data_IF_418013756177
#
_entry.id   IF_418013756177
#
_cell.length_a   1.000
_cell.length_b   1.000
_cell.length_c   1.000
_cell.angle_alpha   90.00
_cell.angle_beta   90.00
_cell.angle_gamma   90.00
#
_symmetry.space_group_name_H-M   'P 1'
#
loop_
_entity.id
_entity.type
_entity.pdbx_description
1 polymer ?
#
# COMPACT_ATOMS: atom_id res chain seq x y z
N UNK A 1 -9.16 27.99 -4.96
CA UNK A 1 -9.98 26.19 -6.04
C UNK A 1 -10.50 25.66 -4.77
N UNK A 2 -11.38 24.94 -5.02
CA UNK A 2 -11.40 23.98 -4.09
C UNK A 2 -11.91 22.56 -4.67
N UNK A 3 -11.12 21.21 -4.30
CA UNK A 3 -11.04 19.97 -4.90
C UNK A 3 -11.63 18.95 -3.42
N UNK A 4 -12.50 18.33 -4.01
CA UNK A 4 -12.60 16.96 -3.38
C UNK A 4 -12.05 15.35 -4.17
N UNK A 5 -11.52 14.79 -3.05
CA UNK A 5 -10.53 13.77 -3.58
C UNK A 5 -11.30 12.86 -2.91
N UNK A 6 -11.70 11.77 -3.86
CA UNK A 6 -12.13 9.99 -3.51
C UNK A 6 -11.32 9.11 -3.16
N UNK A 7 -11.28 8.66 -2.19
CA UNK A 7 -10.74 7.29 -2.12
C UNK A 7 -10.90 6.55 -0.61
N UNK A 8 -11.71 5.80 -1.03
CA UNK A 8 -12.58 4.85 0.24
C UNK A 8 -11.78 3.91 0.69
N UNK A 9 -10.71 2.84 0.41
CA UNK A 9 -9.91 1.86 1.20
C UNK A 9 -8.81 1.80 -0.15
N UNK A 10 -7.96 0.96 -0.24
CA UNK A 10 -7.54 0.60 1.07
C UNK A 10 -6.40 1.41 1.66
N UNK A 11 -5.94 0.63 2.47
CA UNK A 11 -4.61 1.50 3.16
C UNK A 11 -2.72 1.92 2.15
N UNK A 12 -2.60 0.89 1.47
CA UNK A 12 -1.84 1.20 0.36
C UNK A 12 -2.69 2.01 -0.74
N UNK A 13 -3.94 1.90 -1.45
CA UNK A 13 -4.35 2.67 -2.21
C UNK A 13 -4.39 4.15 -1.76
N UNK A 14 -4.28 4.51 -0.67
CA UNK A 14 -4.69 5.57 -0.50
C UNK A 14 -3.14 6.51 -0.01
N UNK A 15 -2.36 5.59 -0.02
CA UNK A 15 -0.85 6.09 0.16
C UNK A 15 -0.40 6.31 -0.87
N UNK A 16 -0.82 5.50 -2.05
CA UNK A 16 -0.71 5.65 -3.31
C UNK A 16 -1.27 7.12 -4.01
N UNK A 17 -1.97 7.61 -3.85
CA UNK A 17 -2.65 8.99 -3.66
C UNK A 17 -1.60 10.06 -3.64
N UNK A 18 -1.38 9.95 -2.30
CA UNK A 18 -0.13 10.66 -1.96
C UNK A 18 0.35 12.30 -2.70
N UNK A 19 0.79 11.77 -3.91
CA UNK A 19 1.48 12.35 -4.86
C UNK A 19 0.83 13.56 -5.49
N UNK A 20 -0.68 12.89 -6.11
CA UNK A 20 -1.54 13.69 -6.07
C UNK A 20 -1.85 14.93 -5.40
N UNK A 21 -2.16 14.39 -4.18
CA UNK A 21 -2.37 15.44 -3.19
C UNK A 21 -1.41 16.67 -2.98
N UNK A 22 0.35 16.40 -2.68
CA UNK A 22 1.26 16.89 -2.60
C UNK A 22 1.34 17.83 -4.10
N UNK A 23 1.23 17.12 -5.21
CA UNK A 23 1.55 18.46 -6.75
C UNK A 23 0.18 19.13 -7.12
N UNK A 24 -1.04 18.96 -6.39
CA UNK A 24 -2.14 19.84 -6.75
C UNK A 24 -1.64 20.70 -5.26
N UNK A 25 -1.58 20.50 -4.14
CA UNK A 25 -1.16 21.60 -3.11
C UNK A 25 0.13 22.60 -3.18
N UNK A 26 0.82 21.67 -3.79
CA UNK A 26 2.33 22.52 -4.10
C UNK A 26 2.26 23.69 -5.44
N UNK A 27 1.08 22.84 -6.62
CA UNK A 27 1.74 23.24 -8.17
C UNK A 27 0.04 24.56 -8.13
N UNK A 28 -1.10 24.29 -7.76
CA UNK A 28 -2.03 25.25 -7.18
C UNK A 28 -2.23 26.21 -6.61
N UNK A 29 -2.41 27.43 -6.40
CA UNK A 29 -1.84 28.67 -5.90
C UNK A 29 -3.30 28.41 -4.72
N UNK A 30 -3.42 28.84 -4.15
CA UNK A 30 -5.10 28.92 -3.08
C UNK A 30 -5.89 27.46 -3.05
N UNK A 31 -5.19 26.65 -3.36
CA UNK A 31 -6.39 25.05 -3.92
C UNK A 31 -6.57 24.95 -1.94
N UNK A 32 -7.50 24.67 -2.27
CA UNK A 32 -8.40 23.65 -0.96
C UNK A 32 -8.20 22.07 -1.01
N UNK A 33 -8.03 21.43 -0.35
CA UNK A 33 -7.98 20.35 -0.93
C UNK A 33 -8.96 19.23 0.48
N UNK A 34 -9.96 18.99 0.53
CA UNK A 34 -10.88 17.85 0.69
C UNK A 34 -10.78 16.59 0.75
N UNK A 35 -10.39 15.72 1.15
CA UNK A 35 -10.02 13.82 1.10
C UNK A 35 -11.45 13.15 1.81
N UNK A 36 -12.47 12.32 1.01
CA UNK A 36 -13.48 11.80 1.02
C UNK A 36 -12.69 9.86 1.48
N UNK A 37 -13.13 9.68 2.62
CA UNK A 37 -12.32 8.09 3.12
C UNK A 37 -13.41 7.44 3.95
N UNK A 38 -13.18 5.95 4.29
CA UNK A 38 -13.95 5.62 5.30
C UNK A 38 -13.70 5.68 7.04
N UNK A 39 -14.35 5.99 7.82
CA UNK A 39 -13.62 6.24 8.76
C UNK A 39 -12.43 5.04 9.56
N UNK A 40 -12.34 3.85 9.11
CA UNK A 40 -10.92 3.31 9.20
C UNK A 40 -10.28 3.35 9.20
N UNK A 41 -9.88 4.85 7.76
CA UNK A 41 -8.86 4.99 7.02
C UNK A 41 -8.34 6.36 7.18
N UNK A 42 -9.15 7.29 8.04
CA UNK A 42 -9.03 8.47 8.66
C UNK A 42 -8.14 9.25 8.90
N UNK A 43 -7.17 8.17 9.80
CA UNK A 43 -5.80 8.25 10.61
C UNK A 43 -4.64 8.75 9.79
N UNK A 44 -4.93 7.81 8.55
CA UNK A 44 -3.98 7.88 7.32
C UNK A 44 -3.63 9.09 6.90
N UNK A 45 -4.67 10.09 6.92
CA UNK A 45 -4.57 11.21 6.38
C UNK A 45 -4.55 12.69 7.15
N UNK A 46 -5.07 12.37 8.50
CA UNK A 46 -4.88 13.41 9.14
C UNK A 46 -3.31 13.95 9.72
N UNK A 47 -2.71 13.70 9.46
CA UNK A 47 -1.52 13.80 9.73
C UNK A 47 -1.03 15.05 8.50
N UNK A 48 -1.53 14.83 7.14
CA UNK A 48 -1.01 15.17 6.20
C UNK A 48 -1.05 16.78 5.66
N UNK A 49 0.02 17.12 6.16
CA UNK A 49 -0.24 19.02 5.52
C UNK A 49 -1.19 19.77 4.96
N UNK A 50 -0.84 18.38 3.50
CA UNK A 50 -1.53 18.96 2.11
C UNK A 50 -2.81 18.89 2.11
N UNK A 51 -3.47 18.32 2.84
CA UNK A 51 -4.98 18.26 2.79
C UNK A 51 -5.68 19.08 4.09
N UNK A 52 -6.51 19.74 3.73
CA UNK A 52 -7.01 21.29 4.39
C UNK A 52 -8.32 20.12 5.10
N UNK A 53 -9.21 19.27 4.93
CA UNK A 53 -10.50 18.58 5.57
C UNK A 53 -10.42 16.94 5.06
N UNK A 54 -10.13 16.16 6.19
CA UNK A 54 -10.76 15.02 6.07
C UNK A 54 -12.41 14.49 6.26
N UNK A 55 -12.77 13.88 5.54
CA UNK A 55 -14.44 13.44 5.59
C UNK A 55 -14.76 12.45 5.12
N UNK A 56 -15.15 11.33 6.39
CA UNK A 56 -15.90 10.49 6.21
C UNK A 56 -16.98 9.89 6.11
N UNK A 57 -16.72 8.82 5.08
CA UNK A 57 -17.91 8.36 4.44
C UNK A 57 -18.48 7.62 6.08
N UNK A 58 -19.87 8.07 6.68
CA UNK A 58 -20.96 7.95 7.55
C UNK A 58 -22.10 7.40 7.09
N UNK A 59 -22.24 5.98 7.20
CA UNK A 59 -23.89 5.84 6.32
C UNK A 59 -23.90 5.29 5.32
N UNK A 60 -24.69 6.08 3.79
CA UNK A 60 -24.83 6.01 2.59
C UNK A 60 -23.96 6.90 2.21
N UNK A 61 -23.47 6.53 0.84
CA UNK A 61 -23.45 7.76 -0.21
C UNK A 61 -24.44 8.63 -0.55
N UNK A 62 -25.62 8.80 -0.35
CA UNK A 62 -26.58 9.78 -0.33
C UNK A 62 -26.60 10.57 1.19
N UNK A 63 -25.98 10.11 1.96
CA UNK A 63 -25.94 11.10 2.90
C UNK A 63 -24.51 11.98 3.11
N UNK A 64 -23.27 11.18 2.59
CA UNK A 64 -22.21 11.86 2.14
C UNK A 64 -22.40 13.03 1.21
N UNK A 65 -23.03 13.19 0.29
CA UNK A 65 -23.40 13.49 -1.10
C UNK A 65 -24.25 15.03 -0.17
N UNK A 66 -24.97 14.81 0.18
CA UNK A 66 -25.57 15.68 0.83
C UNK A 66 -25.13 16.96 1.81
N UNK A 67 -24.21 16.60 2.46
CA UNK A 67 -22.97 16.91 2.89
C UNK A 67 -22.32 18.20 2.00
N UNK A 68 -21.61 16.71 0.68
CA UNK A 68 -20.10 17.58 0.02
C UNK A 68 -21.20 18.72 -0.42
N UNK A 69 -22.43 18.73 -0.69
CA UNK A 69 -23.17 19.55 -1.91
C UNK A 69 -22.85 20.76 -1.01
N UNK A 70 -23.01 21.38 0.41
CA UNK A 70 -22.54 22.00 0.85
C UNK A 70 -21.48 23.32 0.84
N UNK A 71 -20.43 22.14 0.61
CA UNK A 71 -18.77 22.59 0.36
C UNK A 71 -19.03 23.32 -1.15
N UNK A 72 -19.16 23.63 -1.52
CA UNK A 72 -19.59 23.68 -3.17
C UNK A 72 -17.88 23.80 -3.79
N UNK A 73 -18.30 22.29 -4.02
CA UNK A 73 -16.59 22.07 -5.11
C UNK A 73 -16.54 22.50 -6.18
N UNK A 74 -15.76 22.81 -6.79
CA UNK A 74 -15.13 23.51 -8.17
C UNK A 74 -14.87 21.97 -9.09
N UNK A 75 -14.52 20.87 -8.44
CA UNK A 75 -14.00 19.65 -8.69
C UNK A 75 -13.83 18.90 -7.68
N UNK A 76 -14.45 17.08 -8.73
CA UNK A 76 -13.70 15.78 -8.11
C UNK A 76 -12.92 15.30 -8.46
N UNK A 77 -11.90 14.75 -7.88
CA UNK A 77 -10.97 13.84 -8.14
C UNK A 77 -11.25 12.04 -7.74
N UNK A 78 -11.67 11.38 -8.45
CA UNK A 78 -12.02 9.76 -8.19
C UNK A 78 -11.03 9.32 -8.46
N UNK A 79 -10.21 8.89 -6.98
CA UNK A 79 -9.11 7.73 -7.22
C UNK A 79 -9.47 6.33 -6.99
N UNK A 80 -11.00 6.15 -6.83
CA UNK A 80 -11.33 5.23 -6.72
C UNK A 80 -12.19 4.37 -7.83
N UNK A 81 -13.14 5.02 -8.36
CA UNK A 81 -13.18 4.73 -9.67
C UNK A 81 -14.18 3.38 -9.41
N UNK A 82 -14.95 3.04 -8.56
CA UNK A 82 -15.88 1.77 -8.30
C UNK A 82 -17.24 2.77 -9.11
N UNK A 83 -18.35 1.47 -8.52
CA UNK A 83 -19.86 1.76 -8.68
C UNK A 83 -20.38 3.07 -7.74
N UNK A 84 -19.98 2.73 -6.26
CA UNK A 84 -20.14 4.01 -5.46
C UNK A 84 -19.70 5.08 -5.65
N UNK A 85 -18.65 5.30 -6.14
CA UNK A 85 -18.35 6.79 -6.97
C UNK A 85 -19.02 7.14 -8.26
N UNK A 86 -19.47 6.26 -8.82
CA UNK A 86 -19.97 6.75 -10.24
C UNK A 86 -21.29 7.42 -9.04
N UNK A 87 -22.07 6.68 -8.48
CA UNK A 87 -23.22 7.26 -7.45
C UNK A 87 -22.62 9.25 -7.06
N UNK A 88 -22.04 9.05 -7.03
CA UNK A 88 -21.51 10.14 -6.17
C UNK A 88 -21.35 11.16 -7.65
N UNK A 89 -21.52 10.97 -8.93
CA UNK A 89 -21.34 11.86 -9.80
C UNK A 89 -22.41 12.29 -10.28
N UNK A 90 -23.57 11.00 -10.25
CA UNK A 90 -25.12 11.52 -10.23
C UNK A 90 -25.51 13.01 -9.36
N UNK A 91 -25.46 12.24 -7.79
CA UNK A 91 -25.59 12.70 -6.59
C UNK A 91 -24.99 14.45 -6.51
N UNK A 92 -23.60 14.69 -7.77
CA UNK A 92 -23.40 16.23 -7.91
C UNK A 92 -23.04 16.57 -9.19
N UNK A 93 -24.38 16.38 -9.96
CA UNK A 93 -24.12 16.62 -11.57
C UNK A 93 -23.45 18.19 -11.96
N UNK A 94 -23.45 19.06 -11.07
CA UNK A 94 -23.10 20.57 -11.60
C UNK A 94 -21.10 20.66 -11.13
N UNK A 95 -20.92 19.69 -10.57
CA UNK A 95 -19.31 19.85 -10.66
C UNK A 95 -18.69 18.60 -11.55
N UNK A 96 -17.90 19.12 -12.06
CA UNK A 96 -16.67 18.72 -12.78
C UNK A 96 -15.84 17.30 -12.36
N UNK A 97 -16.26 15.91 -12.96
CA UNK A 97 -15.50 14.74 -12.40
C UNK A 97 -14.29 14.65 -13.13
N UNK A 98 -13.02 14.37 -12.68
CA UNK A 98 -11.50 13.61 -12.82
C UNK A 98 -11.94 12.29 -12.44
N UNK A 99 -11.79 11.57 -13.31
CA UNK A 99 -12.22 9.92 -12.89
C UNK A 99 -10.71 9.11 -13.14
N UNK A 100 -9.83 8.19 -12.58
CA UNK A 100 -9.09 7.57 -12.62
C UNK A 100 -9.74 6.63 -13.74
N UNK A 101 -8.46 6.13 -14.32
CA UNK A 101 -8.72 5.14 -15.60
C UNK A 101 -7.70 4.04 -14.78
N UNK A 102 -9.05 2.75 -14.25
CA UNK A 102 -8.26 1.52 -14.22
C UNK A 102 -8.16 0.38 -15.17
N UNK A 103 -6.24 0.11 -15.30
CA UNK A 103 -6.17 -0.75 -16.63
C UNK A 103 -6.58 -2.69 -16.53
N UNK A 104 -7.89 -2.41 -16.25
CA UNK A 104 -8.49 -4.14 -15.43
C UNK A 104 -8.40 -4.90 -16.55
N UNK A 105 -8.50 -4.47 -18.18
CA UNK A 105 -7.89 -5.14 -19.28
C UNK A 105 -7.13 -5.82 -19.25
N UNK A 106 -6.04 -5.08 -19.35
CA UNK A 106 -4.51 -5.34 -19.23
C UNK A 106 -4.29 -6.09 -17.99
N UNK A 107 -4.83 -5.96 -16.85
CA UNK A 107 -4.70 -6.98 -16.02
C UNK A 107 -5.00 -7.98 -15.78
N UNK A 108 -6.26 -8.35 -16.38
CA UNK A 108 -6.89 -9.66 -16.75
C UNK A 108 -6.05 -10.51 -17.93
N UNK A 109 -6.02 -9.74 -18.87
CA UNK A 109 -4.40 -10.23 -19.60
C UNK A 109 -3.47 -11.09 -19.54
N UNK A 110 -3.00 -10.33 -18.29
CA UNK A 110 -1.70 -10.28 -17.41
C UNK A 110 -2.00 -11.73 -16.80
N UNK A 111 -3.14 -11.63 -16.37
CA UNK A 111 -3.23 -12.86 -15.10
C UNK A 111 -3.98 -14.17 -16.37
N UNK A 112 -4.55 -13.98 -17.33
CA UNK A 112 -4.44 -14.93 -18.51
C UNK A 112 -3.37 -15.37 -19.24
N UNK A 113 -2.49 -14.54 -19.13
CA UNK A 113 -0.99 -14.80 -19.75
C UNK A 113 -0.96 -14.44 -21.29
N UNK A 114 -1.87 -13.63 -21.29
CA UNK A 114 -2.30 -13.09 -23.28
C UNK A 114 -1.82 -12.22 -23.77
N UNK A 115 -1.09 -11.24 -22.22
CA UNK A 115 0.13 -10.17 -22.31
C UNK A 115 1.42 -10.65 -21.51
N UNK A 116 2.63 -9.94 -21.79
CA UNK A 116 3.79 -9.71 -20.93
C UNK A 116 3.89 -8.38 -20.56
N UNK A 117 2.92 -7.39 -20.95
CA UNK A 117 3.22 -6.69 -21.32
C UNK A 117 2.72 -5.96 -19.46
N UNK A 118 3.69 -4.76 -18.82
CA UNK A 118 3.72 -4.21 -17.49
C UNK A 118 2.19 -3.21 -17.56
N UNK A 119 1.68 -3.22 -16.74
CA UNK A 119 -0.04 -1.81 -16.69
C UNK A 119 1.60 -0.91 -16.14
N UNK A 120 1.37 -0.01 -16.43
CA UNK A 120 2.03 1.54 -15.67
C UNK A 120 1.42 1.68 -14.54
N UNK A 121 2.53 1.89 -13.46
CA UNK A 121 2.56 2.09 -12.18
C UNK A 121 1.20 3.00 -11.55
N UNK A 122 0.67 2.91 -10.74
CA UNK A 122 -0.74 3.11 -10.51
C UNK A 122 -0.90 4.99 -10.47
N UNK A 123 0.38 5.38 -9.42
CA UNK A 123 0.81 6.61 -9.23
C UNK A 123 0.39 7.57 -10.51
N UNK A 124 1.32 7.65 -11.45
CA UNK A 124 1.04 7.66 -12.63
C UNK A 124 -0.35 7.95 -13.06
N UNK A 125 -1.04 6.97 -13.67
CA UNK A 125 -2.36 6.62 -13.72
C UNK A 125 -3.64 7.78 -12.85
N UNK A 126 -2.58 7.85 -11.76
CA UNK A 126 -3.33 9.24 -10.54
C UNK A 126 -3.44 10.35 -11.13
N UNK A 127 -1.85 10.48 -11.36
CA UNK A 127 -1.59 11.95 -12.03
C UNK A 127 -2.32 12.19 -13.22
N UNK A 128 -2.08 11.28 -14.30
CA UNK A 128 -2.96 12.03 -15.67
C UNK A 128 -4.42 12.62 -14.98
N UNK A 129 -5.41 12.66 -13.90
CA UNK A 129 -6.45 12.70 -13.46
C UNK A 129 -6.42 14.45 -13.36
N UNK A 130 -5.13 14.88 -12.89
CA UNK A 130 -5.05 16.13 -12.66
C UNK A 130 -4.07 17.09 -13.80
N UNK A 131 -3.70 16.01 -14.62
CA UNK A 131 -2.42 16.67 -16.02
C UNK A 131 -3.61 18.06 -16.58
N UNK A 132 -5.05 17.92 -16.64
CA UNK A 132 -6.17 19.39 -16.96
C UNK A 132 -5.69 20.62 -16.51
N UNK A 133 -5.19 20.62 -15.16
CA UNK A 133 -4.87 21.90 -14.56
C UNK A 133 -3.44 22.08 -14.32
N UNK A 134 -2.38 22.00 -15.48
CA UNK A 134 -1.06 21.82 -15.64
C UNK A 134 -0.43 21.25 -14.19
N UNK A 135 -0.73 20.42 -14.02
CA UNK A 135 -0.16 20.06 -12.46
C UNK A 135 0.58 18.76 -13.22
N UNK A 136 1.75 18.54 -12.54
CA UNK A 136 3.17 17.46 -12.72
C UNK A 136 3.18 16.79 -11.87
N UNK A 137 3.80 15.61 -12.07
CA UNK A 137 4.53 14.47 -10.71
C UNK A 137 5.90 15.43 -10.56
N UNK A 138 5.92 15.54 -9.24
CA UNK A 138 7.27 16.41 -8.74
C UNK A 138 8.44 15.62 -8.52
N UNK A 139 8.79 14.08 -8.74
CA UNK A 139 9.44 13.21 -8.94
C UNK A 139 9.69 12.44 -7.29
N UNK A 140 8.89 13.37 -5.92
CA UNK A 140 9.07 12.94 -4.81
C UNK A 140 8.60 11.65 -3.96
N UNK A 141 7.85 10.48 -4.87
CA UNK A 141 7.39 9.48 -4.46
C UNK A 141 6.26 9.57 -3.66
N UNK A 142 6.27 8.78 -2.87
CA UNK A 142 5.20 8.69 -1.95
C UNK A 142 5.23 9.45 -1.01
N UNK A 143 4.16 9.90 0.39
CA UNK A 143 4.09 10.76 1.63
C UNK A 143 3.67 9.75 2.60
N UNK A 144 3.85 9.54 3.27
CA UNK A 144 3.15 9.17 4.81
C UNK A 144 3.59 9.81 6.11
N UNK A 145 2.99 11.08 6.17
CA UNK A 145 2.97 11.49 7.56
C UNK A 145 1.96 10.80 8.80
N UNK A 146 2.89 10.92 10.05
CA UNK A 146 1.89 10.02 11.33
C UNK A 146 2.33 11.11 12.19
N UNK A 147 1.87 11.25 13.15
CA UNK A 147 1.39 12.00 14.81
C UNK A 147 2.82 11.33 15.37
N UNK A 148 3.36 11.93 16.03
CA UNK A 148 4.20 11.03 17.34
C UNK A 148 3.88 10.04 18.27
N UNK A 149 4.38 9.30 18.51
CA UNK A 149 3.47 8.46 19.21
C UNK A 149 4.77 7.41 19.83
N UNK A 150 4.56 6.73 20.97
CA UNK A 150 5.40 6.01 22.01
C UNK A 150 5.36 4.81 20.89
N UNK A 151 5.98 4.11 21.22
CA UNK A 151 6.30 2.53 20.16
C UNK A 151 6.71 1.76 21.47
N UNK A 152 7.12 0.59 21.46
CA UNK A 152 7.51 -0.87 22.94
C UNK A 152 9.34 -0.74 22.10
N UNK A 153 9.94 -0.44 23.34
CA UNK A 153 11.33 -1.12 23.29
C UNK A 153 11.87 -2.03 22.14
N UNK A 154 12.17 -1.50 21.47
CA UNK A 154 13.22 -2.32 20.20
C UNK A 154 14.41 -2.47 20.13
N UNK A 155 14.93 -3.29 19.38
CA UNK A 155 17.03 -3.56 19.16
C UNK A 155 16.56 -2.44 18.68
N UNK A 156 17.73 -1.77 18.67
CA UNK A 156 18.58 -0.95 18.10
C UNK A 156 18.85 -1.14 16.26
N UNK A 157 19.02 -1.96 16.41
CA UNK A 157 19.15 -2.75 14.40
C UNK A 157 18.20 -3.69 14.07
N UNK A 158 17.10 -4.03 13.53
CA UNK A 158 16.49 -4.44 13.28
C UNK A 158 15.99 -4.47 12.03
N UNK A 159 15.25 -5.08 11.18
CA UNK A 159 13.98 -5.67 10.11
C UNK A 159 12.81 -5.66 10.05
N UNK A 160 11.99 -4.65 10.00
CA UNK A 160 10.58 -4.61 10.36
C UNK A 160 10.20 -5.44 9.02
N UNK A 161 9.58 -6.56 9.28
CA UNK A 161 8.84 -7.66 8.53
C UNK A 161 7.25 -7.47 8.52
N UNK A 162 6.72 -7.15 7.47
CA UNK A 162 5.31 -6.85 7.73
C UNK A 162 5.00 -8.08 6.79
N UNK A 163 4.37 -9.31 7.33
CA UNK A 163 3.92 -10.55 7.71
C UNK A 163 2.25 -10.48 6.96
N UNK A 164 1.90 -9.37 7.52
CA UNK A 164 0.01 -9.56 6.86
C UNK A 164 0.12 -9.59 5.75
N UNK A 165 -1.17 -9.28 5.44
CA UNK A 165 -2.01 -9.11 4.20
C UNK A 165 -3.30 -9.41 4.08
N UNK A 166 -4.45 -8.62 3.34
CA UNK A 166 -5.83 -8.56 3.03
C UNK A 166 -6.00 -10.20 2.93
N UNK A 167 -5.23 -10.98 1.65
CA UNK A 167 -5.52 -12.07 0.87
C UNK A 167 -4.36 -13.16 1.55
N UNK A 168 -4.91 -14.59 2.10
CA UNK A 168 -3.95 -15.12 2.25
C UNK A 168 -2.87 -15.90 1.52
N UNK A 169 -3.47 -15.79 0.35
CA UNK A 169 -2.40 -15.98 -1.18
C UNK A 169 -1.55 -15.17 -0.82
N UNK A 170 -1.02 -14.27 -0.97
CA UNK A 170 -0.05 -12.98 -0.77
C UNK A 170 1.13 -13.14 0.57
N UNK A 171 0.67 -13.81 1.08
CA UNK A 171 1.00 -14.30 2.57
C UNK A 171 2.31 -15.22 2.64
N UNK A 172 3.78 -14.99 3.35
CA UNK A 172 4.42 -16.40 2.76
C UNK A 172 3.73 -17.35 4.45
N UNK A 173 4.01 -18.60 3.87
CA UNK A 173 3.44 -19.72 5.02
C UNK A 173 4.67 -19.55 6.24
N UNK A 174 3.86 -20.16 7.40
CA UNK A 174 4.80 -19.98 8.40
C UNK A 174 6.07 -20.89 8.95
N UNK A 175 5.61 -21.93 8.10
CA UNK A 175 7.20 -22.73 7.76
C UNK A 175 8.00 -21.67 7.24
N UNK A 176 7.79 -21.48 6.33
CA UNK A 176 8.72 -20.52 5.04
C UNK A 176 9.33 -19.12 6.02
N UNK A 177 8.42 -18.32 7.03
CA UNK A 177 9.40 -17.39 7.83
C UNK A 177 9.93 -17.97 8.81
N UNK A 178 9.89 -18.84 9.28
CA UNK A 178 10.45 -19.87 10.64
C UNK A 178 12.04 -20.09 9.82
N UNK A 179 12.37 -20.70 8.79
CA UNK A 179 12.92 -20.54 7.91
C UNK A 179 14.00 -19.82 7.40
N UNK A 180 13.18 -18.85 7.31
CA UNK A 180 14.03 -17.22 6.60
C UNK A 180 14.36 -16.60 8.05
N UNK A 181 13.99 -16.45 9.19
CA UNK A 181 14.71 -15.92 10.76
C UNK A 181 15.69 -17.26 10.78
N UNK A 182 15.50 -18.78 10.97
CA UNK A 182 16.50 -19.40 10.64
C UNK A 182 17.65 -18.83 10.21
N UNK A 183 17.35 -19.00 8.64
CA UNK A 183 19.02 -18.83 7.88
C UNK A 183 19.32 -17.40 7.78
N UNK A 184 18.64 -16.71 8.94
CA UNK A 184 19.21 -15.02 8.52
C UNK A 184 19.80 -14.43 9.90
N UNK A 185 20.76 -13.81 10.13
CA UNK A 185 21.27 -13.09 11.65
C UNK A 185 20.30 -12.07 11.60
N UNK A 186 19.76 -11.23 11.43
CA UNK A 186 19.02 -10.11 11.50
C UNK A 186 17.88 -10.39 13.06
N UNK A 187 17.39 -9.82 13.58
CA UNK A 187 16.61 -9.12 14.17
C UNK A 187 15.35 -9.06 13.41
N UNK A 188 14.10 -9.53 13.67
CA UNK A 188 12.99 -9.39 12.96
C UNK A 188 12.00 -8.74 13.91
N UNK A 189 11.29 -7.41 13.35
CA UNK A 189 10.06 -7.04 14.22
C UNK A 189 8.64 -7.07 13.24
N UNK A 190 8.21 -7.99 13.89
CA UNK A 190 6.73 -8.71 12.79
C UNK A 190 5.66 -7.34 13.04
N UNK A 191 5.43 -7.36 11.59
CA UNK A 191 4.47 -6.58 11.68
C UNK A 191 2.87 -6.90 11.28
N UNK A 192 1.44 -6.68 11.57
CA UNK A 192 0.82 -7.18 10.85
C UNK A 192 -0.26 -6.47 11.82
N UNK A 193 -2.07 -7.21 11.36
CA UNK A 193 -3.17 -7.06 11.88
C UNK A 193 -3.15 -8.18 13.50
N UNK A 194 -4.26 -8.02 13.48
CA UNK A 194 -4.64 -9.20 15.05
C UNK A 194 -4.93 -10.64 14.64
N UNK A 195 -5.04 -11.24 12.93
CA UNK A 195 -5.16 -12.71 12.37
C UNK A 195 -3.73 -12.46 12.52
N UNK A 196 -3.07 -11.59 12.14
CA UNK A 196 -1.34 -12.02 11.88
C UNK A 196 -1.08 -12.44 13.07
N UNK A 197 -1.06 -11.97 14.26
CA UNK A 197 -0.92 -12.91 15.45
C UNK A 197 -1.07 -14.05 15.61
N UNK A 198 -1.60 -14.74 15.32
CA UNK A 198 -1.63 -16.27 14.91
C UNK A 198 -0.35 -16.55 14.76
N UNK A 199 -0.12 -16.16 13.76
CA UNK A 199 1.53 -16.73 13.32
C UNK A 199 2.91 -16.09 13.65
N UNK A 200 2.67 -14.69 13.98
CA UNK A 200 3.69 -14.28 14.69
C UNK A 200 4.54 -14.63 15.88
N UNK A 201 2.79 -15.06 16.88
CA UNK A 201 3.63 -15.46 18.30
C UNK A 201 4.21 -16.46 18.34
N UNK A 202 3.76 -18.02 17.33
CA UNK A 202 4.64 -19.32 17.24
C UNK A 202 5.90 -18.86 17.10
N UNK A 203 6.06 -18.15 15.66
CA UNK A 203 7.55 -17.58 15.80
C UNK A 203 8.55 -17.22 16.67
N UNK A 204 7.73 -15.90 17.15
CA UNK A 204 8.92 -15.14 18.27
C UNK A 204 9.08 -16.26 19.34
N UNK A 205 7.79 -17.27 19.84
CA UNK A 205 8.32 -18.39 20.60
C UNK A 205 9.66 -18.88 20.11
N UNK A 206 9.46 -19.53 18.69
CA UNK A 206 11.03 -20.27 18.52
C UNK A 206 11.77 -19.68 18.24
N UNK A 207 12.16 -18.28 18.44
CA UNK A 207 13.44 -17.15 18.12
C UNK A 207 13.20 -16.44 19.16
N UNK A 208 13.38 -16.22 20.36
CA UNK A 208 13.09 -15.60 21.54
C UNK A 208 13.78 -14.37 21.86
N UNK A 209 15.14 -14.57 21.21
CA UNK A 209 16.13 -13.44 21.00
C UNK A 209 16.22 -12.91 19.78
N UNK A 210 15.46 -12.93 18.89
CA UNK A 210 15.55 -12.33 17.31
C UNK A 210 14.45 -11.90 16.65
N UNK A 211 13.23 -12.41 17.06
CA UNK A 211 12.04 -12.22 16.70
C UNK A 211 11.29 -11.34 17.79
N UNK A 212 10.56 -10.04 17.56
CA UNK A 212 9.77 -9.07 18.60
C UNK A 212 8.51 -9.20 17.23
N UNK A 213 6.95 -10.07 17.89
CA UNK A 213 6.05 -10.00 17.49
C UNK A 213 5.44 -9.01 17.87
N UNK A 214 5.20 -7.72 17.04
CA UNK A 214 3.81 -6.24 17.12
C UNK A 214 2.94 -6.68 16.39
N UNK A 215 2.58 -7.56 15.65
CA UNK A 215 0.82 -8.20 15.24
C UNK A 215 -0.14 -7.57 15.80
N UNK A 216 -0.97 -6.99 15.79
CA UNK A 216 -2.00 -6.77 16.51
C UNK A 216 -1.79 -5.86 17.83
N UNK A 217 -0.57 -5.47 17.62
CA UNK A 217 -0.37 -4.13 19.28
C UNK A 217 0.04 -3.35 19.01
N UNK A 218 0.09 -2.25 17.88
CA UNK A 218 0.41 -1.10 17.22
C UNK A 218 -0.68 -0.88 16.28
N UNK A 219 -0.84 0.83 16.48
CA UNK A 219 -1.76 1.61 15.69
C UNK A 219 -0.86 1.36 14.21
N UNK A 220 -1.79 1.99 13.35
CA UNK A 220 -0.75 2.09 12.29
C UNK A 220 0.38 3.26 12.24
N UNK A 221 -0.14 4.49 12.38
CA UNK A 221 1.40 5.32 13.04
C UNK A 221 2.29 4.79 13.94
N UNK A 222 1.92 3.94 15.00
CA UNK A 222 3.06 3.26 15.33
C UNK A 222 4.14 2.38 14.94
N UNK A 223 3.22 1.60 13.52
CA UNK A 223 3.95 0.60 13.05
C UNK A 223 4.53 1.53 11.61
N UNK A 224 4.49 2.74 10.91
CA UNK A 224 4.95 3.55 10.14
C UNK A 224 6.18 3.95 11.26
N UNK A 225 6.07 4.32 12.39
CA UNK A 225 7.32 4.56 13.74
C UNK A 225 8.14 3.70 13.37
N UNK A 226 7.75 2.14 13.64
CA UNK A 226 8.39 1.09 13.75
C UNK A 226 9.10 1.03 12.29
N UNK A 227 8.51 0.98 11.17
CA UNK A 227 8.98 0.80 10.09
C UNK A 227 10.00 2.10 9.54
N UNK A 228 9.91 3.26 10.25
CA UNK A 228 10.67 4.67 10.07
C UNK A 228 12.36 4.00 10.92
N UNK A 229 12.28 3.51 12.04
CA UNK A 229 13.16 2.66 12.72
C UNK A 229 13.95 1.65 12.53
N UNK A 230 13.70 1.06 11.35
CA UNK A 230 14.10 -0.21 10.59
C UNK A 230 15.39 0.25 9.50
N UNK A 231 16.27 -1.23 9.81
CA UNK A 231 17.35 -0.80 8.55
C UNK A 231 16.97 -1.10 7.32
N UNK A 232 15.83 -2.05 6.87
CA UNK A 232 15.40 -2.64 6.30
C UNK A 232 13.81 -3.09 6.15
N UNK A 233 13.18 -3.11 5.56
CA UNK A 233 11.77 -3.49 5.27
C UNK A 233 11.43 -4.78 4.26
N UNK A 234 11.19 -5.58 5.08
CA UNK A 234 10.58 -6.77 4.79
C UNK A 234 9.44 -6.97 4.52
N UNK A 235 8.58 -7.16 3.15
CA UNK A 235 7.05 -6.95 2.98
C UNK A 235 6.39 -7.98 1.76
N UNK A 236 5.43 -8.27 2.34
CA UNK A 236 4.29 -8.99 0.92
C UNK A 236 4.20 -7.65 0.52
N UNK A 237 2.76 -7.70 -1.12
CA UNK A 237 1.96 -7.19 -1.62
C UNK A 237 0.89 -6.58 -0.54
N UNK A 238 1.27 -5.82 0.44
CA UNK A 238 0.23 -4.94 1.65
C UNK A 238 0.16 -3.29 1.43
N UNK A 239 -0.02 -3.16 2.67
CA UNK A 239 -0.26 -1.63 2.87
C UNK A 239 1.17 -0.79 3.32
N UNK A 240 1.34 -1.55 4.32
CA UNK A 240 2.99 -1.39 4.90
C UNK A 240 4.01 -1.13 4.17
N UNK A 241 3.80 -1.79 2.96
CA UNK A 241 4.55 -1.82 2.05
C UNK A 241 4.89 -0.44 1.01
N UNK A 242 3.97 0.15 0.87
CA UNK A 242 3.48 1.80 0.36
C UNK A 242 3.81 2.37 1.62
N UNK A 243 3.38 2.04 2.76
CA UNK A 243 4.05 3.07 4.05
C UNK A 243 5.55 2.60 3.62
N UNK A 244 6.21 1.97 3.82
CA UNK A 244 7.32 1.53 3.91
C UNK A 244 8.47 2.56 2.55
N UNK A 245 7.37 2.17 1.59
CA UNK A 245 7.81 3.34 0.33
C UNK A 245 7.98 4.61 0.71
N UNK A 246 7.06 5.48 1.45
CA UNK A 246 6.86 6.67 1.62
C UNK A 246 7.58 7.22 2.48
N UNK A 247 8.26 6.24 3.17
CA UNK A 247 9.11 6.61 4.36
C UNK A 247 10.74 6.33 3.87
N UNK A 248 10.67 6.09 2.47
CA UNK A 248 11.86 6.13 1.63
C UNK A 248 12.80 4.69 2.16
N UNK A 249 12.55 3.82 2.77
CA UNK A 249 13.15 2.82 3.20
C UNK A 249 13.79 1.89 2.43
N UNK A 250 14.90 1.06 2.55
CA UNK A 250 15.46 -0.23 1.94
C UNK A 250 14.47 -1.45 2.08
N UNK A 251 13.84 -1.78 0.78
CA UNK A 251 12.65 -2.76 0.69
C UNK A 251 12.72 -4.22 -0.33
N UNK A 252 12.74 -4.97 0.54
CA UNK A 252 12.71 -6.72 -0.43
C UNK A 252 11.18 -7.09 -0.05
N UNK A 253 10.14 -6.79 -1.59
CA UNK A 253 8.98 -7.43 -1.22
C UNK A 253 9.01 -8.47 -2.15
N UNK A 254 8.03 -9.71 -1.26
CA UNK A 254 7.89 -11.20 -2.25
C UNK A 254 6.63 -11.06 -2.16
N UNK A 255 6.90 -11.65 -3.69
CA UNK A 255 5.19 -11.56 -4.19
C UNK A 255 5.07 -13.13 -4.42
N UNK A 256 3.65 -13.13 -4.32
CA UNK A 256 3.18 -14.73 -4.49
C UNK A 256 2.18 -14.89 -5.45
N UNK A 257 1.00 -14.63 -5.42
CA UNK A 257 0.04 -14.74 -6.23
C UNK A 257 -0.24 -13.54 -7.33
N UNK A 258 -0.25 -12.61 -6.73
CA UNK A 258 0.18 -11.23 -7.59
C UNK A 258 1.78 -10.90 -8.20
N UNK A 259 1.73 -10.17 -9.16
CA UNK A 259 2.75 -9.90 -10.02
C UNK A 259 3.16 -8.22 -9.39
N UNK A 260 4.14 -7.40 -9.45
CA UNK A 260 4.80 -6.04 -9.41
C UNK A 260 4.15 -5.33 -11.09
N UNK A 261 3.82 -6.27 -11.80
CA UNK A 261 3.89 -5.83 -13.20
C UNK A 261 1.87 -5.46 -13.54
N UNK A 262 1.26 -5.63 -12.45
CA UNK A 262 0.11 -4.71 -12.41
C UNK A 262 0.27 -3.05 -12.17
N UNK A 263 1.36 -2.83 -12.05
CA UNK A 263 1.63 -1.28 -12.00
C UNK A 263 1.42 -0.99 -10.39
N UNK A 264 1.64 -1.98 -9.18
CA UNK A 264 1.41 -1.58 -7.59
C UNK A 264 2.56 -1.83 -6.72
N UNK A 265 3.88 -1.79 -7.31
CA UNK A 265 5.12 -2.47 -6.43
C UNK A 265 5.08 -0.89 -6.00
N UNK A 266 6.54 -1.05 -4.36
CA UNK A 266 7.08 0.12 -4.06
C UNK A 266 7.07 0.99 -4.58
N UNK A 267 6.79 2.40 -4.68
CA UNK A 267 7.08 3.71 -5.84
C UNK A 267 7.65 4.76 -4.80
N UNK A 268 9.22 5.01 -5.25
CA UNK A 268 9.97 5.19 -4.39
C UNK A 268 10.59 6.72 -5.44
N UNK A 269 11.03 8.26 -4.67
CA UNK A 269 11.31 9.26 -5.14
C UNK A 269 12.63 8.80 -6.72
N UNK A 270 12.23 9.60 -7.75
CA UNK A 270 13.34 9.11 -8.97
C UNK A 270 14.92 9.59 -8.41
N UNK A 271 14.97 10.34 -7.45
CA UNK A 271 16.41 10.68 -7.06
C UNK A 271 16.83 9.16 -6.47
N UNK A 272 16.08 8.31 -6.17
CA UNK A 272 16.49 7.33 -5.06
C UNK A 272 17.35 5.95 -5.94
N UNK A 273 18.80 5.90 -6.33
CA UNK A 273 19.34 5.08 -6.87
C UNK A 273 19.12 3.65 -6.98
N UNK A 274 18.97 3.45 -5.86
CA UNK A 274 18.82 2.14 -5.73
C UNK A 274 17.11 1.47 -5.22
N UNK A 275 16.49 0.89 -6.23
CA UNK A 275 15.35 0.78 -6.38
C UNK A 275 14.92 -0.80 -5.14
N UNK A 276 13.51 -0.54 -5.32
CA UNK A 276 13.12 -1.72 -4.08
C UNK A 276 13.73 -3.15 -5.16
N UNK A 277 13.69 -4.43 -3.85
CA UNK A 277 13.97 -5.51 -4.37
C UNK A 277 12.86 -6.50 -4.42
N UNK A 278 12.45 -6.75 -5.25
CA UNK A 278 11.41 -8.10 -5.97
C UNK A 278 11.54 -9.23 -5.87
N UNK A 279 11.34 -10.42 -5.25
CA UNK A 279 11.06 -11.73 -4.80
C UNK A 279 10.26 -12.13 -5.69
N UNK A 280 10.26 -13.17 -6.31
CA UNK A 280 8.84 -13.76 -6.98
C UNK A 280 9.78 -15.75 -7.31
N UNK A 281 8.90 -16.02 -6.72
CA UNK A 281 9.21 -17.87 -7.26
C UNK A 281 9.22 -18.42 -8.58
N UNK A 282 10.61 -18.51 -8.73
CA UNK A 282 10.99 -19.08 -10.50
C UNK A 282 10.37 -20.25 -10.67
N UNK A 283 9.87 -20.52 -11.97
CA UNK A 283 9.23 -22.00 -12.45
C UNK A 283 7.81 -22.21 -12.25
N UNK A 284 7.08 -21.14 -11.20
CA UNK A 284 5.48 -21.26 -10.93
C UNK A 284 4.75 -20.79 -11.96
N UNK A 285 4.12 -21.41 -13.07
CA UNK A 285 3.38 -21.11 -14.38
C UNK A 285 1.78 -20.64 -13.89
N UNK A 286 1.43 -20.87 -12.79
CA UNK A 286 0.37 -20.44 -12.84
C UNK A 286 0.20 -18.57 -12.07
N UNK A 287 0.75 -18.58 -12.06
CA UNK A 287 1.07 -16.65 -11.38
C UNK A 287 1.32 -16.13 -12.77
N UNK A 288 0.37 -14.59 -12.44
CA UNK A 288 -0.76 -14.55 -11.62
C UNK A 288 -1.58 -15.34 -11.87
N UNK A 289 -2.42 -15.66 -10.79
CA UNK A 289 -3.74 -15.95 -10.83
C UNK A 289 -4.72 -15.56 -10.25
N UNK A 290 -4.33 -14.38 -9.57
CA UNK A 290 -5.49 -13.53 -9.47
C UNK A 290 -4.61 -11.85 -9.76
N UNK A 291 -5.54 -11.06 -9.84
CA UNK A 291 -5.21 -9.21 -9.77
C UNK A 291 -5.28 -8.62 -7.97
N UNK A 292 -5.89 -9.11 -7.19
CA UNK A 292 -6.23 -9.48 -6.00
C UNK A 292 -5.70 -9.76 -5.05
N UNK A 293 -5.54 -11.09 -5.17
CA UNK A 293 -6.00 -12.63 -4.54
C UNK A 293 -6.60 -13.70 -3.57
N UNK A 294 -6.54 -14.31 -2.82
CA UNK A 294 -7.63 -15.35 -2.43
C UNK A 294 -7.28 -15.72 -1.34
N UNK A 295 -8.17 -16.51 -0.66
CA UNK A 295 -8.43 -16.51 0.96
C UNK A 295 -7.91 -17.93 1.02
N UNK A 296 -7.32 -18.88 0.22
CA UNK A 296 -6.53 -19.75 -0.32
C UNK A 296 -6.25 -20.16 -1.62
N UNK A 297 -5.00 -21.00 -1.83
CA UNK A 297 -4.82 -21.01 -3.41
C UNK A 297 -5.32 -21.91 -4.12
N UNK A 298 -6.11 -21.57 -5.39
CA UNK A 298 -7.12 -22.25 -5.95
C UNK A 298 -6.41 -23.46 -6.93
N UNK A 299 -5.03 -23.57 -6.57
CA UNK A 299 -4.31 -24.39 -7.35
C UNK A 299 -4.02 -26.05 -6.45
N UNK A 300 -4.64 -25.67 -4.86
CA UNK A 300 -4.05 -26.46 -3.68
C UNK A 300 -2.57 -26.23 -2.81
N UNK A 301 -1.87 -26.69 -4.30
CA UNK A 301 0.02 -26.11 -4.38
C UNK A 301 0.80 -25.15 -3.27
N UNK A 302 0.30 -24.03 -3.22
CA UNK A 302 0.78 -22.87 -3.08
C UNK A 302 1.99 -22.35 -3.21
N UNK A 303 2.71 -23.05 -4.51
CA UNK A 303 4.21 -23.08 -4.95
C UNK A 303 4.52 -21.87 -5.27
N UNK A 304 3.78 -20.43 -5.00
CA UNK A 304 3.88 -19.43 -5.35
C UNK A 304 5.06 -18.48 -4.39
N UNK A 305 4.46 -19.25 -2.87
CA UNK A 305 4.66 -18.86 -1.75
C UNK A 305 5.85 -19.84 -1.03
N UNK A 306 5.42 -21.47 -1.17
CA UNK A 306 6.03 -22.20 -1.11
C UNK A 306 8.04 -22.43 -1.43
N UNK A 307 7.75 -22.40 -2.38
CA UNK A 307 8.96 -22.18 -3.54
C UNK A 307 9.44 -21.06 -3.53
N UNK A 308 9.23 -20.05 -2.60
CA UNK A 308 10.15 -18.97 -2.40
C UNK A 308 11.85 -19.22 -1.86
N UNK A 309 12.63 -18.75 -2.26
CA UNK A 309 14.11 -19.10 -1.78
C UNK A 309 14.34 -18.36 -1.02
N UNK A 310 14.52 -19.22 0.40
CA UNK A 310 14.40 -18.66 1.58
C UNK A 310 16.17 -17.79 1.96
N UNK A 311 16.94 -18.94 1.33
CA UNK A 311 18.54 -18.29 0.64
C UNK A 311 18.66 -17.42 0.05
N UNK A 312 18.03 -17.28 -0.68
CA UNK A 312 18.19 -16.03 -1.75
C UNK A 312 17.60 -14.40 -0.80
N UNK A 313 16.65 -14.88 -0.16
CA UNK A 313 15.85 -13.53 0.40
C UNK A 313 16.35 -13.38 1.33
N UNK A 314 17.55 -14.57 2.15
CA UNK A 314 18.35 -13.69 3.32
C UNK A 314 19.56 -13.19 2.41
N UNK A 315 20.33 -13.43 1.81
CA UNK A 315 21.08 -13.16 1.40
C UNK A 315 21.38 -12.02 0.39
N UNK A 316 19.66 -11.69 -0.37
CA UNK A 316 19.28 -9.99 -0.78
C UNK A 316 18.87 -9.34 0.87
N UNK A 317 18.38 -9.48 1.94
CA UNK A 317 18.75 -8.42 2.95
C UNK A 317 19.95 -8.44 3.40
N UNK A 318 21.19 -9.19 3.44
CA UNK A 318 21.79 -8.69 3.57
C UNK A 318 23.19 -7.74 3.23
N UNK A 319 22.66 -7.90 1.62
CA UNK A 319 23.32 -7.12 0.37
C UNK A 319 22.66 -5.26 0.57
N UNK A 320 21.43 -5.99 0.65
CA UNK A 320 20.69 -3.89 0.73
C UNK A 320 21.33 -3.47 2.06
#
# INVERSE_FOLDING_TARGET
>A
MKILILRFSSIGDIVLTTPVVRCLKAQLPDVEIHFATKPQYEGILQANPNIDKVITLQGSVANLAKTLRLEKYDAVVDLHANLRTRLFRGLLPSVPFSVFRKQNLRKWLLVKKLTRKPCEHVVYRYMETIKKWGVQYDGQGLDYYYNDCEIPSLPSSYVAYAIGGTWATKRMPENKIAELVEASNAHFVLLGDSNDAMVGEPIAAMFPNRVSNMCGKLSLDQSAKVIAGADKVLTHDTGLMHIAAALQKSILSIWGNTTPDFGMGPFLPDAVKTGPVLVQAEGVFCRPCSKIGFNACPKGHFDCMQKQSVAEISRLLQQM
#
